data_IF_560388134754
#
_entry.id   IF_560388134754
#
_cell.length_a   1.000
_cell.length_b   1.000
_cell.length_c   1.000
_cell.angle_alpha   90.00
_cell.angle_beta   90.00
_cell.angle_gamma   90.00
#
_symmetry.space_group_name_H-M   'P 1'
#
loop_
_entity.id
_entity.type
_entity.pdbx_description
1 polymer ?
#
# COMPACT_ATOMS: atom_id res chain seq x y z
N UNK A 1 5.15 -16.29 -30.65
CA UNK A 1 4.89 -16.35 -29.34
C UNK A 1 4.91 -15.34 -28.59
N UNK A 2 4.08 -14.18 -28.00
CA UNK A 2 4.24 -13.29 -27.02
C UNK A 2 4.87 -13.72 -25.55
N UNK A 3 5.68 -13.03 -25.52
CA UNK A 3 6.20 -13.12 -23.75
C UNK A 3 5.05 -13.00 -23.02
N UNK A 4 5.24 -13.61 -21.53
CA UNK A 4 4.30 -13.17 -20.50
C UNK A 4 5.13 -11.67 -20.22
N UNK A 5 4.17 -10.39 -20.42
CA UNK A 5 4.30 -9.15 -20.03
C UNK A 5 4.32 -9.39 -18.33
N UNK A 6 5.16 -8.80 -17.73
CA UNK A 6 5.71 -9.13 -16.20
C UNK A 6 4.56 -7.48 -15.15
N UNK A 7 3.31 -8.01 -15.21
CA UNK A 7 3.32 -6.99 -14.27
C UNK A 7 3.13 -7.12 -12.69
N UNK A 8 4.36 -6.08 -12.09
CA UNK A 8 4.57 -6.26 -10.78
C UNK A 8 4.62 -4.87 -10.25
N UNK A 9 4.02 -4.15 -9.44
CA UNK A 9 3.62 -2.87 -8.74
C UNK A 9 4.38 -2.93 -7.49
N UNK A 10 5.15 -2.39 -6.84
CA UNK A 10 6.01 -2.28 -5.26
C UNK A 10 6.75 -1.57 -4.80
N UNK A 11 6.62 -0.37 -4.79
CA UNK A 11 7.91 0.22 -3.92
C UNK A 11 8.52 -0.18 -2.53
N UNK A 12 9.51 -1.04 -2.65
CA UNK A 12 10.36 -1.50 -2.03
C UNK A 12 11.67 -0.82 -2.43
N UNK A 13 11.46 0.63 -1.36
CA UNK A 13 13.27 1.15 -1.09
C UNK A 13 14.16 0.13 -0.46
N UNK A 14 14.63 -0.36 -1.38
CA UNK A 14 16.13 -1.06 -0.58
C UNK A 14 17.10 0.23 -0.80
N UNK A 15 16.70 0.42 0.59
CA UNK A 15 18.04 1.23 1.54
C UNK A 15 19.36 0.52 1.20
N UNK A 16 20.06 0.41 0.22
CA UNK A 16 21.59 0.09 0.26
C UNK A 16 22.12 1.63 -0.02
N UNK A 17 22.28 1.78 1.23
CA UNK A 17 23.21 2.97 1.67
C UNK A 17 24.97 2.32 1.16
N UNK A 18 25.55 3.11 0.65
CA UNK A 18 26.87 2.56 0.28
C UNK A 18 27.98 2.90 1.31
N UNK A 19 28.52 1.69 1.96
CA UNK A 19 29.87 1.98 3.11
C UNK A 19 29.44 3.05 3.73
N UNK A 20 29.08 3.51 4.71
CA UNK A 20 29.20 4.46 5.64
C UNK A 20 28.74 3.96 6.90
N UNK A 21 29.26 3.65 8.14
CA UNK A 21 29.34 2.92 9.17
C UNK A 21 28.51 3.97 10.09
N UNK A 22 27.14 3.18 10.25
CA UNK A 22 25.96 4.25 11.00
C UNK A 22 26.44 3.69 12.36
N UNK A 23 27.33 5.16 12.84
CA UNK A 23 27.55 4.89 14.48
C UNK A 23 26.26 5.82 14.99
N UNK A 24 25.44 4.75 15.92
CA UNK A 24 24.12 5.14 16.60
C UNK A 24 25.26 5.88 17.57
N UNK A 25 25.21 7.08 18.28
CA UNK A 25 25.36 7.34 18.98
C UNK A 25 24.41 7.26 20.16
N UNK A 26 24.68 6.41 21.05
CA UNK A 26 23.71 5.91 22.34
C UNK A 26 23.59 7.34 23.09
N UNK A 27 21.97 8.13 23.02
CA UNK A 27 21.81 8.57 24.05
C UNK A 27 20.99 7.46 25.56
N UNK A 28 21.87 8.56 26.63
CA UNK A 28 21.57 7.56 28.10
C UNK A 28 20.23 6.84 28.05
N UNK A 29 20.51 5.75 29.10
CA UNK A 29 19.08 4.79 29.67
C UNK A 29 18.14 5.62 30.49
N UNK A 30 17.32 5.44 29.47
CA UNK A 30 15.80 5.70 30.23
C UNK A 30 15.28 4.41 30.73
N UNK A 31 15.17 4.36 32.24
CA UNK A 31 14.52 3.32 32.46
C UNK A 31 13.14 2.69 32.35
N UNK A 32 13.01 1.68 31.91
CA UNK A 32 11.84 0.96 31.29
C UNK A 32 10.72 1.33 32.66
N UNK A 33 9.61 2.27 32.67
CA UNK A 33 8.68 2.36 33.71
C UNK A 33 7.62 1.25 32.91
N UNK A 34 7.42 0.35 33.67
CA UNK A 34 6.26 -0.37 34.09
C UNK A 34 5.19 0.16 33.71
N UNK A 35 4.26 0.27 32.92
CA UNK A 35 2.98 0.39 32.28
C UNK A 35 2.26 -0.69 32.69
N UNK A 36 1.71 -1.24 33.83
CA UNK A 36 1.01 -2.42 33.94
C UNK A 36 -0.29 -2.39 33.30
N UNK A 37 -0.67 -2.52 32.25
CA UNK A 37 -2.23 -2.37 31.39
C UNK A 37 -3.11 -3.01 32.19
N UNK A 38 -3.78 -2.76 33.24
CA UNK A 38 -4.75 -2.93 33.91
C UNK A 38 -6.34 -3.08 33.15
N UNK A 39 -6.54 -4.37 32.21
CA UNK A 39 -7.82 -4.66 32.30
C UNK A 39 -9.00 -4.60 32.83
N UNK A 40 -9.73 -3.40 32.07
CA UNK A 40 -10.82 -2.79 32.11
C UNK A 40 -12.04 -3.87 32.04
N UNK A 41 -12.05 -4.63 32.90
CA UNK A 41 -13.36 -6.00 32.88
C UNK A 41 -14.68 -5.58 32.78
N UNK A 42 -15.03 -4.05 32.14
CA UNK A 42 -16.39 -4.11 31.70
C UNK A 42 -16.63 -3.72 30.29
N UNK A 43 -16.58 -4.95 29.59
CA UNK A 43 -16.82 -5.22 28.16
C UNK A 43 -17.90 -5.77 28.19
N UNK A 44 -19.31 -5.36 27.58
CA UNK A 44 -20.20 -6.46 27.10
C UNK A 44 -19.57 -7.07 26.08
N UNK A 45 -20.53 -8.49 25.72
CA UNK A 45 -20.07 -9.29 24.70
C UNK A 45 -19.60 -8.30 23.43
N UNK A 46 -18.37 -8.45 23.06
CA UNK A 46 -18.20 -7.90 21.62
C UNK A 46 -19.18 -8.95 20.33
N UNK A 47 -20.47 -8.49 19.74
CA UNK A 47 -20.57 -8.99 18.65
C UNK A 47 -19.85 -9.97 18.07
N UNK A 48 -20.10 -11.35 17.46
CA UNK A 48 -19.66 -12.16 16.91
C UNK A 48 -19.44 -11.65 15.32
N UNK A 49 -18.53 -10.59 15.34
CA UNK A 49 -18.44 -10.06 13.75
C UNK A 49 -17.23 -10.67 13.27
N UNK A 50 -17.15 -11.06 12.24
CA UNK A 50 -16.55 -11.91 11.54
C UNK A 50 -15.44 -10.87 11.22
N UNK A 51 -14.07 -11.01 11.50
CA UNK A 51 -13.42 -9.84 10.87
C UNK A 51 -13.20 -10.15 9.53
N UNK A 52 -13.14 -8.60 9.06
CA UNK A 52 -12.85 -8.38 7.59
C UNK A 52 -12.04 -9.30 6.54
N UNK A 53 -11.85 -9.35 5.27
CA UNK A 53 -10.49 -9.73 5.22
C UNK A 53 -10.46 -9.17 3.86
N UNK A 54 -9.01 -9.05 3.36
CA UNK A 54 -8.74 -7.83 2.54
C UNK A 54 -7.95 -8.81 1.41
N UNK A 55 -7.89 -8.42 -0.09
CA UNK A 55 -6.75 -9.02 -0.79
C UNK A 55 -6.35 -7.85 -1.92
N UNK A 56 -5.05 -8.30 -2.11
CA UNK A 56 -4.64 -7.57 -3.83
C UNK A 56 -4.63 -8.69 -4.65
N UNK A 57 -4.98 -8.33 -5.94
CA UNK A 57 -5.15 -8.80 -7.26
C UNK A 57 -5.02 -8.28 -8.37
N UNK A 58 -3.76 -8.50 -9.27
CA UNK A 58 -3.75 -8.35 -10.47
C UNK A 58 -3.17 -9.32 -11.69
N UNK A 59 -3.95 -10.68 -11.05
CA UNK A 59 -4.17 -10.79 -12.76
C UNK A 59 -5.67 -10.89 -13.72
N UNK A 60 -5.89 -11.61 -14.11
CA UNK A 60 -7.06 -11.68 -14.76
C UNK A 60 -7.78 -12.50 -15.05
N UNK A 61 -7.08 -13.96 -14.70
CA UNK A 61 -7.19 -15.16 -14.59
C UNK A 61 -8.95 -15.76 -13.84
N UNK A 62 -8.59 -15.37 -12.63
CA UNK A 62 -9.54 -15.88 -11.63
C UNK A 62 -11.01 -15.24 -11.56
N UNK A 63 -11.59 -16.32 -11.19
CA UNK A 63 -12.96 -16.07 -11.22
C UNK A 63 -13.55 -14.69 -9.92
N UNK A 64 -15.03 -14.53 -10.74
CA UNK A 64 -15.06 -13.39 -9.65
C UNK A 64 -16.03 -13.93 -8.13
N UNK A 65 -16.53 -15.52 -8.11
CA UNK A 65 -16.46 -15.93 -6.76
C UNK A 65 -15.40 -16.43 -5.81
N UNK A 66 -14.11 -16.51 -6.18
CA UNK A 66 -12.92 -16.60 -5.72
C UNK A 66 -12.65 -15.58 -4.60
N UNK A 67 -13.30 -14.39 -4.75
CA UNK A 67 -13.15 -12.88 -4.45
C UNK A 67 -14.55 -12.94 -2.92
N UNK A 68 -15.61 -14.13 -2.83
CA UNK A 68 -16.42 -14.04 -1.88
C UNK A 68 -16.06 -13.37 -0.67
N UNK A 69 -15.04 -14.27 -0.47
CA UNK A 69 -14.88 -14.15 1.10
C UNK A 69 -14.00 -13.47 1.79
N UNK A 70 -13.77 -12.17 0.45
CA UNK A 70 -13.12 -11.17 0.81
C UNK A 70 -13.63 -9.50 0.77
N UNK A 71 -13.75 -8.91 2.06
CA UNK A 71 -14.62 -7.39 2.15
C UNK A 71 -14.03 -6.40 0.90
N UNK A 72 -12.81 -6.34 0.96
CA UNK A 72 -11.78 -5.02 0.61
C UNK A 72 -11.41 -6.05 -0.48
N UNK A 73 -11.06 -5.69 -1.40
CA UNK A 73 -10.76 -5.87 -3.29
C UNK A 73 -9.94 -4.72 -3.42
N UNK A 74 -8.57 -4.83 -3.99
CA UNK A 74 -7.84 -4.32 -4.76
C UNK A 74 -7.14 -4.93 -5.97
N UNK A 75 -8.04 -5.07 -7.52
CA UNK A 75 -6.96 -5.13 -8.78
C UNK A 75 -6.28 -3.66 -9.16
N UNK A 76 -6.11 -4.44 -10.09
CA UNK A 76 -5.40 -3.61 -11.18
C UNK A 76 -6.91 -2.87 -11.79
N UNK A 77 -6.79 -0.89 -12.14
CA UNK A 77 -7.30 -0.66 -12.70
C UNK A 77 -8.47 -1.42 -14.44
N UNK A 78 -7.36 -1.84 -15.14
CA UNK A 78 -7.33 -2.22 -16.97
C UNK A 78 -7.68 -3.77 -16.41
N UNK A 79 -6.73 -4.25 -15.74
CA UNK A 79 -7.28 -5.73 -15.61
C UNK A 79 -7.98 -6.28 -14.40
N UNK A 80 -9.25 -6.91 -14.36
CA UNK A 80 -10.12 -7.40 -13.22
C UNK A 80 -11.21 -8.66 -14.05
N UNK A 81 -11.42 -9.12 -13.27
CA UNK A 81 -12.86 -9.64 -13.58
C UNK A 81 -13.90 -8.63 -13.46
N UNK A 82 -15.41 -8.68 -14.22
CA UNK A 82 -16.47 -8.23 -14.27
C UNK A 82 -16.83 -7.75 -12.33
N UNK A 83 -17.17 -6.76 -12.44
CA UNK A 83 -17.21 -5.94 -10.71
C UNK A 83 -18.57 -6.56 -10.45
N UNK A 84 -19.84 -6.44 -11.73
CA UNK A 84 -21.06 -6.36 -11.19
C UNK A 84 -21.42 -7.32 -10.05
N UNK A 85 -21.42 -8.47 -10.20
CA UNK A 85 -21.88 -9.17 -9.38
C UNK A 85 -20.99 -9.14 -7.82
N UNK A 86 -19.27 -8.78 -7.63
CA UNK A 86 -18.61 -8.16 -6.31
C UNK A 86 -19.73 -6.97 -5.81
N UNK A 87 -19.75 -5.78 -6.47
CA UNK A 87 -20.76 -4.54 -6.04
C UNK A 87 -22.05 -5.41 -5.63
N UNK A 88 -23.00 -6.10 -6.15
CA UNK A 88 -24.02 -6.35 -5.61
C UNK A 88 -24.13 -6.95 -3.97
N UNK A 89 -22.72 -7.61 -4.05
CA UNK A 89 -22.32 -7.97 -2.48
C UNK A 89 -21.73 -6.73 -1.64
N UNK A 90 -22.09 -5.99 -2.00
CA UNK A 90 -21.40 -4.52 -1.54
C UNK A 90 -19.94 -4.83 -1.11
N UNK A 91 -19.42 -5.06 -1.82
CA UNK A 91 -17.85 -5.25 -1.62
C UNK A 91 -17.28 -3.72 -1.86
N UNK A 92 -16.14 -3.48 -1.28
CA UNK A 92 -15.17 -2.40 -1.57
C UNK A 92 -14.14 -3.04 -2.39
N UNK A 93 -14.41 -1.97 -3.80
CA UNK A 93 -13.60 -2.43 -5.13
C UNK A 93 -12.53 -1.68 -5.07
N UNK A 94 -11.09 -1.70 -5.09
CA UNK A 94 -9.98 -0.55 -5.31
C UNK A 94 -9.48 -0.58 -6.49
N UNK A 95 -9.57 0.22 -7.40
CA UNK A 95 -8.66 0.14 -8.48
C UNK A 95 -7.55 0.88 -8.05
N UNK A 96 -6.32 0.19 -8.55
CA UNK A 96 -5.32 0.66 -8.51
C UNK A 96 -4.50 2.07 -9.29
N UNK A 97 -4.08 2.63 -8.76
CA UNK A 97 -3.19 4.02 -9.42
C UNK A 97 -1.69 4.25 -8.76
N UNK A 98 -1.21 4.08 -9.80
CA UNK A 98 0.53 4.79 -9.43
C UNK A 98 0.30 6.15 -8.92
N UNK A 99 0.28 6.68 -7.78
CA UNK A 99 0.09 8.20 -6.98
C UNK A 99 1.41 9.19 -7.78
N UNK A 100 2.89 8.55 -8.20
CA UNK A 100 3.90 9.18 -8.43
C UNK A 100 4.76 8.62 -9.80
N UNK A 101 4.23 7.71 -10.27
CA UNK A 101 5.07 7.00 -11.52
C UNK A 101 4.69 6.68 -12.80
N UNK A 102 4.71 7.28 -13.82
CA UNK A 102 4.61 6.72 -14.97
C UNK A 102 4.63 5.00 -15.04
N UNK A 103 3.66 4.59 -15.94
CA UNK A 103 3.78 2.95 -15.90
C UNK A 103 4.24 2.56 -17.52
N UNK A 104 4.94 2.11 -17.80
CA UNK A 104 5.72 1.57 -19.40
C UNK A 104 4.17 1.41 -20.22
N UNK A 105 3.90 0.26 -19.46
CA UNK A 105 2.53 -0.67 -20.33
C UNK A 105 1.37 -0.23 -20.00
N UNK A 106 0.96 1.03 -19.62
CA UNK A 106 0.13 1.78 -19.98
C UNK A 106 -0.29 2.55 -20.90
N UNK A 107 -1.32 2.10 -21.83
CA UNK A 107 -1.56 3.15 -22.91
C UNK A 107 -1.23 4.46 -23.16
N UNK A 108 -1.32 5.10 -22.30
CA UNK A 108 -1.08 6.54 -22.02
C UNK A 108 0.29 7.12 -21.41
N UNK A 109 1.42 6.12 -22.16
CA UNK A 109 2.52 6.50 -21.00
C UNK A 109 3.52 7.71 -21.90
N UNK A 110 3.15 7.39 -23.43
CA UNK A 110 4.09 8.06 -24.10
C UNK A 110 3.68 9.25 -24.25
N UNK A 111 2.39 9.65 -23.96
CA UNK A 111 2.03 10.50 -23.73
C UNK A 111 1.74 11.53 -22.56
N UNK A 112 1.78 10.86 -21.69
CA UNK A 112 2.22 11.37 -20.06
C UNK A 112 3.38 11.72 -20.08
N UNK A 113 4.73 10.85 -20.51
CA UNK A 113 6.36 11.02 -20.67
C UNK A 113 6.53 12.45 -21.24
N UNK A 114 5.54 13.28 -22.38
CA UNK A 114 6.16 14.06 -22.76
C UNK A 114 5.23 15.51 -22.15
N UNK A 115 4.66 14.95 -21.60
CA UNK A 115 3.74 16.12 -20.80
C UNK A 115 3.96 16.31 -19.51
N UNK A 116 4.89 15.52 -18.74
CA UNK A 116 5.26 15.61 -17.61
C UNK A 116 6.82 15.85 -17.28
N UNK A 117 7.35 16.84 -16.24
CA UNK A 117 8.24 16.07 -15.89
C UNK A 117 8.97 15.30 -14.68
N UNK A 118 9.84 14.55 -15.62
CA UNK A 118 10.37 12.80 -14.94
C UNK A 118 11.83 13.09 -14.39
N UNK A 119 11.57 12.89 -13.26
CA UNK A 119 12.91 13.17 -12.01
C UNK A 119 13.52 11.85 -12.31
N UNK A 120 12.89 10.85 -12.54
CA UNK A 120 13.60 9.74 -13.25
C UNK A 120 13.04 8.23 -12.94
N UNK A 121 13.94 7.02 -13.57
CA UNK A 121 13.06 5.93 -13.76
C UNK A 121 13.54 5.27 -12.45
N UNK A 122 12.60 4.19 -12.06
CA UNK A 122 12.89 3.30 -10.34
C UNK A 122 13.68 2.46 -10.83
N UNK A 123 14.69 2.26 -10.11
CA UNK A 123 15.83 1.55 -9.91
C UNK A 123 15.05 -0.23 -9.77
N UNK A 124 14.22 -0.34 -9.22
CA UNK A 124 13.96 -1.56 -9.12
C UNK A 124 12.54 -1.68 -9.95
N UNK A 125 11.94 -0.79 -10.48
CA UNK A 125 11.02 -0.74 -11.66
C UNK A 125 11.49 -0.57 -12.69
N UNK A 126 12.32 -0.85 -13.67
CA UNK A 126 13.11 0.20 -14.94
C UNK A 126 11.69 0.35 -15.92
N UNK A 127 10.92 -0.26 -15.83
CA UNK A 127 9.55 0.47 -16.37
C UNK A 127 8.70 1.70 -16.17
N UNK A 128 9.08 1.47 -15.07
CA UNK A 128 8.72 3.18 -14.20
C UNK A 128 9.20 4.42 -13.87
N UNK A 129 9.01 5.60 -14.31
CA UNK A 129 9.49 7.14 -14.14
C UNK A 129 8.79 7.74 -13.18
N UNK A 130 9.75 8.22 -12.27
CA UNK A 130 8.98 8.90 -11.41
C UNK A 130 8.41 10.78 -11.85
N UNK A 131 7.56 10.70 -11.61
CA UNK A 131 6.93 12.36 -11.73
C UNK A 131 7.25 13.18 -10.83
N UNK A 132 6.95 14.39 -11.16
CA UNK A 132 7.65 15.80 -10.12
C UNK A 132 6.22 15.74 -9.85
N UNK A 133 4.95 15.43 -8.63
CA UNK A 133 4.16 15.59 -8.23
C UNK A 133 4.47 17.43 -7.94
N UNK A 134 4.77 17.99 -7.61
CA UNK A 134 5.05 19.60 -7.39
C UNK A 134 4.29 19.94 -8.35
N UNK A 135 4.48 19.96 -9.73
CA UNK A 135 3.29 20.16 -10.74
C UNK A 135 1.86 19.65 -10.97
N UNK A 136 1.00 20.82 -10.09
CA UNK A 136 -0.70 20.39 -10.06
C UNK A 136 -0.96 19.95 -11.52
N UNK A 137 -0.88 20.25 -12.49
CA UNK A 137 -0.82 19.10 -13.25
C UNK A 137 -1.46 17.87 -13.33
N UNK A 138 -0.49 17.51 -12.67
CA UNK A 138 0.25 15.63 -11.96
C UNK A 138 -1.81 15.50 -11.42
N UNK A 139 -1.96 16.24 -10.17
CA UNK A 139 -3.11 15.98 -9.34
C UNK A 139 -4.06 16.03 -10.39
N UNK A 140 -4.67 17.46 -11.15
CA UNK A 140 -5.63 17.67 -12.35
C UNK A 140 -5.44 16.12 -13.17
N UNK A 141 -4.30 15.44 -13.70
CA UNK A 141 -4.56 14.57 -14.38
C UNK A 141 -5.13 13.10 -14.10
N UNK A 142 -5.10 13.20 -12.38
CA UNK A 142 -5.71 11.88 -12.13
C UNK A 142 -6.65 12.09 -11.27
N UNK A 143 -7.29 13.61 -11.10
CA UNK A 143 -8.68 13.41 -11.02
C UNK A 143 -9.98 13.92 -12.09
N UNK A 144 -9.18 13.91 -13.16
CA UNK A 144 -9.90 14.16 -14.44
C UNK A 144 -10.02 13.29 -15.80
N UNK A 145 -8.20 12.45 -15.30
CA UNK A 145 -8.40 11.01 -16.62
C UNK A 145 -7.90 10.22 -15.96
N UNK A 146 -7.86 10.00 -14.65
CA UNK A 146 -7.71 8.48 -14.43
C UNK A 146 -8.97 8.37 -13.42
N UNK A 147 -9.32 8.68 -12.62
CA UNK A 147 -9.91 8.44 -11.46
C UNK A 147 -11.79 8.14 -12.05
N UNK A 148 -11.81 8.82 -13.09
CA UNK A 148 -13.48 9.07 -13.71
C UNK A 148 -13.85 7.92 -14.59
N UNK A 149 -12.79 6.72 -14.91
CA UNK A 149 -13.04 5.99 -16.15
C UNK A 149 -13.26 4.54 -14.89
N UNK A 150 -12.08 4.67 -13.73
CA UNK A 150 -11.77 3.53 -12.55
C UNK A 150 -13.40 4.05 -11.71
N UNK A 151 -13.84 5.05 -11.38
CA UNK A 151 -15.47 5.20 -11.32
C UNK A 151 -16.53 4.48 -11.88
N UNK A 152 -16.09 4.82 -13.49
CA UNK A 152 -17.47 4.33 -14.46
C UNK A 152 -17.15 3.06 -14.61
N UNK A 153 -16.34 2.34 -14.18
CA UNK A 153 -15.98 1.00 -14.46
C UNK A 153 -17.08 0.18 -13.44
N UNK A 154 -16.94 0.66 -11.84
CA UNK A 154 -18.07 0.10 -11.14
C UNK A 154 -16.99 -0.19 -9.90
N UNK A 155 -15.67 0.23 -9.76
CA UNK A 155 -14.69 0.67 -8.64
C UNK A 155 -15.27 1.71 -7.43
N UNK A 156 -15.88 1.58 -6.45
CA UNK A 156 -16.00 2.14 -5.09
C UNK A 156 -14.88 2.96 -4.57
N UNK A 157 -13.75 2.56 -4.69
CA UNK A 157 -12.70 3.11 -4.15
C UNK A 157 -11.34 3.45 -5.01
N UNK A 158 -10.37 3.74 -5.24
CA UNK A 158 -8.74 4.01 -5.38
C UNK A 158 -8.09 2.96 -4.30
N UNK A 159 -6.62 2.40 -4.76
CA UNK A 159 -5.47 2.05 -4.02
C UNK A 159 -4.44 2.73 -4.76
N UNK A 160 -3.91 3.87 -3.85
CA UNK A 160 -2.56 4.64 -4.31
C UNK A 160 -1.49 3.66 -3.97
N UNK A 161 -0.87 3.90 -5.02
CA UNK A 161 0.86 3.15 -4.67
C UNK A 161 2.21 4.40 -4.77
N UNK A 162 3.45 3.62 -4.66
CA UNK A 162 4.73 4.90 -5.20
C UNK A 162 4.10 6.12 -4.74
N UNK A 163 3.90 6.63 -3.29
CA UNK A 163 4.09 7.81 -2.54
C UNK A 163 5.19 7.98 -1.84
N UNK A 164 5.83 6.87 -1.67
CA UNK A 164 7.43 6.77 -0.95
C UNK A 164 8.29 6.93 -1.80
N UNK A 165 8.13 6.62 -3.58
CA UNK A 165 8.96 6.85 -4.31
C UNK A 165 8.76 8.53 -4.76
N UNK A 166 8.03 9.18 -4.40
CA UNK A 166 7.93 10.66 -4.68
C UNK A 166 8.63 10.87 -3.76
N UNK A 167 8.22 10.83 -2.50
CA UNK A 167 8.69 11.36 -1.09
C UNK A 167 10.44 11.22 -0.49
N UNK A 168 10.89 10.08 -1.09
CA UNK A 168 12.00 10.02 -1.15
C UNK A 168 13.09 11.22 -1.77
N UNK A 169 12.36 11.65 -3.07
CA UNK A 169 13.46 12.52 -3.69
C UNK A 169 13.70 13.33 -2.42
N UNK A 170 12.77 14.66 -1.84
CA UNK A 170 12.63 15.21 -0.52
C UNK A 170 14.19 14.68 0.51
N UNK A 171 13.38 13.51 0.24
CA UNK A 171 14.84 12.78 1.62
C UNK A 171 16.34 13.19 1.36
N UNK A 172 16.44 12.55 -0.09
CA UNK A 172 17.89 12.54 -0.37
C UNK A 172 18.06 13.76 -0.86
N UNK A 173 17.60 15.01 -1.37
CA UNK A 173 18.12 16.20 -1.69
C UNK A 173 16.74 17.23 -1.26
N UNK A 174 16.90 17.57 -0.02
CA UNK A 174 15.83 18.37 0.66
C UNK A 174 15.40 19.81 -0.15
N UNK A 175 16.71 20.36 -0.55
CA UNK A 175 16.89 22.08 -0.68
C UNK A 175 16.20 21.79 -2.53
N UNK A 176 16.84 21.10 -3.13
CA UNK A 176 16.21 20.73 -4.33
C UNK A 176 15.05 20.23 -4.54
N UNK A 177 14.29 19.38 -3.67
CA UNK A 177 13.12 18.24 -3.94
C UNK A 177 12.13 18.97 -2.82
N UNK A 178 12.35 20.13 -1.91
CA UNK A 178 11.78 21.21 -1.18
C UNK A 178 10.24 21.20 -1.87
N UNK A 179 9.40 20.38 -0.82
CA UNK A 179 7.81 20.51 -1.20
C UNK A 179 7.24 18.77 -1.36
N UNK A 180 7.84 18.13 -1.51
CA UNK A 180 7.45 17.15 -2.61
C UNK A 180 6.45 16.21 -1.77
N UNK A 181 6.68 16.37 -0.21
CA UNK A 181 5.97 15.36 0.63
C UNK A 181 5.00 16.46 0.95
N UNK A 182 4.83 18.14 0.88
CA UNK A 182 3.16 19.01 0.83
C UNK A 182 2.48 18.66 -0.16
N UNK A 183 3.14 18.19 -1.77
CA UNK A 183 2.58 18.68 -2.80
C UNK A 183 1.67 16.98 -3.14
N UNK A 184 2.64 15.63 -2.28
CA UNK A 184 1.76 14.60 -2.11
C UNK A 184 0.57 14.84 -1.73
N UNK A 185 0.68 15.06 0.01
CA UNK A 185 -0.19 15.27 0.56
C UNK A 185 -1.60 16.33 0.03
N UNK A 186 -1.50 17.47 -0.88
CA UNK A 186 -2.68 18.12 -0.87
C UNK A 186 -2.80 17.45 -2.43
N UNK A 187 -2.16 16.78 -2.99
CA UNK A 187 -2.48 15.98 -4.15
C UNK A 187 -3.78 14.86 -3.28
N UNK A 188 -3.29 14.18 -2.69
CA UNK A 188 -4.62 13.23 -2.26
C UNK A 188 -5.92 13.89 -1.39
N UNK A 189 -5.40 14.81 -0.81
CA UNK A 189 -6.73 16.25 -0.34
C UNK A 189 -7.79 16.38 -1.50
N UNK A 190 -6.75 16.86 -2.52
CA UNK A 190 -7.22 17.58 -3.72
C UNK A 190 -8.74 16.23 -4.23
N UNK A 191 -7.99 15.14 -4.40
CA UNK A 191 -8.54 13.42 -4.78
C UNK A 191 -9.31 13.87 -3.82
N UNK A 192 -9.43 13.46 -2.78
CA UNK A 192 -10.88 13.26 -1.64
C UNK A 192 -11.86 14.48 -1.65
N UNK A 193 -11.72 15.59 -2.17
CA UNK A 193 -12.48 16.98 -2.15
C UNK A 193 -13.47 16.63 -3.25
N UNK A 194 -12.64 15.97 -4.35
CA UNK A 194 -13.58 15.88 -5.42
C UNK A 194 -14.48 14.57 -5.73
N UNK A 195 -13.81 13.71 -4.49
CA UNK A 195 -14.06 12.69 -4.91
C UNK A 195 -14.86 11.81 -3.52
N UNK A 196 -15.44 12.56 -3.00
CA UNK A 196 -15.16 12.50 -0.85
C UNK A 196 -16.35 10.95 -0.90
N UNK A 197 -17.16 10.68 -1.66
CA UNK A 197 -17.68 9.24 -1.14
C UNK A 197 -16.77 7.75 -1.96
N UNK A 198 -15.06 8.67 -2.35
CA UNK A 198 -14.55 7.37 -2.61
C UNK A 198 -13.73 6.84 -1.63
N UNK A 199 -13.60 5.43 -1.74
CA UNK A 199 -12.72 4.52 -0.55
C UNK A 199 -11.24 5.53 -1.07
N UNK A 200 -10.46 5.44 -0.05
CA UNK A 200 -8.93 5.42 -0.54
C UNK A 200 -8.10 4.66 0.13
N UNK A 201 -7.26 3.64 -0.67
CA UNK A 201 -6.21 3.41 0.53
C UNK A 201 -4.91 3.32 -0.25
N UNK A 202 -3.88 3.67 0.51
CA UNK A 202 -3.16 4.44 0.53
C UNK A 202 -1.60 2.87 0.80
N UNK A 203 -0.91 3.08 0.21
CA UNK A 203 0.21 1.94 -0.05
C UNK A 203 1.44 2.86 0.91
N UNK A 204 1.77 2.69 1.89
CA UNK A 204 2.76 3.29 2.97
C UNK A 204 2.83 4.64 2.89
N UNK A 205 3.83 5.46 2.26
CA UNK A 205 3.68 6.67 2.17
C UNK A 205 3.47 7.84 3.50
N UNK A 206 4.38 6.85 4.20
CA UNK A 206 4.38 7.06 5.60
C UNK A 206 4.97 8.53 6.42
N UNK A 207 5.41 9.22 5.51
CA UNK A 207 5.87 10.34 5.47
C UNK A 207 4.61 11.56 5.39
N UNK A 208 4.00 10.65 4.19
CA UNK A 208 2.57 11.85 3.77
C UNK A 208 1.07 11.80 4.23
N UNK A 209 1.36 10.20 5.12
CA UNK A 209 0.25 10.05 6.21
C UNK A 209 -0.17 10.77 7.19
N UNK A 210 0.83 11.56 8.12
CA UNK A 210 0.31 12.61 8.68
C UNK A 210 -0.88 13.76 8.48
N UNK A 211 0.11 14.15 7.69
CA UNK A 211 -0.92 14.88 7.04
C UNK A 211 -2.54 14.80 6.17
N UNK A 212 -2.81 13.48 5.52
CA UNK A 212 -3.62 13.18 5.10
C UNK A 212 -4.81 11.94 5.56
N UNK A 213 -4.69 11.48 7.41
CA UNK A 213 -5.32 10.72 7.69
C UNK A 213 -6.73 11.02 7.35
N UNK A 214 -7.17 11.89 7.90
CA UNK A 214 -8.75 12.08 7.53
C UNK A 214 -9.57 12.06 6.72
N UNK A 215 -8.37 12.00 5.50
CA UNK A 215 -8.70 11.87 4.40
C UNK A 215 -8.84 10.76 3.51
N UNK A 216 -8.50 9.59 4.44
CA UNK A 216 -8.29 8.24 3.51
C UNK A 216 -9.04 7.32 4.59
N UNK A 217 -9.15 5.93 3.91
CA UNK A 217 -10.03 4.74 4.47
C UNK A 217 -8.77 4.20 5.03
N UNK A 218 -7.96 3.80 4.64
CA UNK A 218 -7.41 2.58 4.38
C UNK A 218 -5.70 2.76 4.44
N UNK A 219 -4.92 1.91 4.94
CA UNK A 219 -3.35 2.41 5.15
C UNK A 219 -3.17 0.92 4.65
N UNK A 220 -2.10 0.63 3.59
CA UNK A 220 -1.54 -0.78 3.49
C UNK A 220 0.24 -0.49 3.59
N UNK A 221 0.64 -1.37 5.02
CA UNK A 221 1.48 -2.07 4.87
C UNK A 221 2.61 -2.62 4.52
N UNK A 222 3.54 -2.85 3.40
CA UNK A 222 3.66 -3.62 2.03
C UNK A 222 5.25 -3.82 2.21
N UNK A 223 6.09 -4.63 2.71
CA UNK A 223 5.91 -5.74 3.41
C UNK A 223 6.36 -5.07 5.05
N UNK A 224 6.05 -5.80 6.05
CA UNK A 224 6.50 -5.64 7.25
C UNK A 224 7.16 -6.99 7.97
N UNK A 225 6.72 -7.39 7.94
CA UNK A 225 7.37 -9.42 8.58
C UNK A 225 8.55 -9.53 7.23
N UNK A 226 8.20 -9.42 6.22
CA UNK A 226 8.71 -10.57 5.38
C UNK A 226 9.39 -9.28 4.72
N UNK A 227 10.67 -9.43 4.22
CA UNK A 227 11.46 -8.72 3.34
C UNK A 227 11.65 -9.71 1.69
N UNK A 228 11.36 -9.01 0.57
CA UNK A 228 11.79 -9.69 -0.93
C UNK A 228 12.83 -8.91 -0.91
N UNK A 229 13.56 -9.88 -1.74
CA UNK A 229 14.91 -9.94 -2.83
C UNK A 229 14.18 -9.84 -4.09
N UNK A 230 14.55 -8.59 -4.72
CA UNK A 230 14.08 -8.85 -6.24
C UNK A 230 14.84 -9.00 -6.75
N UNK A 231 16.40 -9.07 -6.68
CA UNK A 231 17.55 -9.61 -7.07
C UNK A 231 17.75 -11.23 -7.50
N UNK A 232 17.22 -11.62 -6.03
CA UNK A 232 17.41 -13.44 -6.09
C UNK A 232 16.04 -14.01 -6.02
N UNK A 233 15.22 -13.24 -6.09
CA UNK A 233 14.20 -13.61 -6.08
C UNK A 233 13.78 -14.51 -4.85
N UNK A 234 14.25 -13.85 -3.35
CA UNK A 234 13.64 -14.84 -2.39
C UNK A 234 13.58 -13.73 -1.52
N UNK A 235 12.23 -14.70 -0.06
CA UNK A 235 12.32 -14.15 0.60
C UNK A 235 12.51 -14.40 2.16
N UNK A 236 12.72 -13.12 3.29
CA UNK A 236 13.53 -13.66 4.19
C UNK A 236 12.59 -12.50 5.51
N UNK A 237 12.43 -13.41 6.69
CA UNK A 237 12.06 -12.76 7.96
C UNK A 237 12.67 -11.26 7.92
N UNK A 238 11.99 -9.74 8.61
CA UNK A 238 12.63 -8.78 8.90
C UNK A 238 12.78 -9.31 9.88
N UNK A 239 14.06 -8.07 10.51
CA UNK A 239 13.95 -8.00 12.23
C UNK A 239 12.89 -7.49 12.65
N UNK A 240 12.43 -7.85 13.93
CA UNK A 240 11.28 -8.03 15.01
C UNK A 240 10.80 -6.40 15.35
N UNK A 241 12.71 -5.34 15.22
CA UNK A 241 12.66 -4.16 15.60
C UNK A 241 12.26 -3.53 14.22
N UNK A 242 12.52 -4.08 13.19
CA UNK A 242 12.04 -2.89 12.40
C UNK A 242 10.42 -3.55 11.91
N UNK A 243 9.67 -4.39 12.63
CA UNK A 243 8.46 -4.75 12.42
C UNK A 243 7.68 -3.96 13.42
N UNK A 244 8.50 -3.78 14.34
CA UNK A 244 8.04 -2.76 15.53
C UNK A 244 7.68 -1.24 15.23
N UNK A 245 8.48 -0.93 14.72
CA UNK A 245 9.04 0.56 13.81
C UNK A 245 7.78 0.52 12.75
N UNK A 246 7.34 -0.11 12.53
CA UNK A 246 6.08 -0.33 11.47
C UNK A 246 4.71 -0.18 12.18
N UNK A 247 4.82 -1.39 13.02
CA UNK A 247 3.57 -1.41 13.67
C UNK A 247 3.49 0.06 14.77
N UNK A 248 4.23 0.58 15.37
CA UNK A 248 4.00 1.91 15.53
C UNK A 248 3.92 3.04 15.11
N UNK A 249 4.00 3.16 13.95
CA UNK A 249 4.08 4.12 12.75
C UNK A 249 2.12 3.76 12.76
N UNK A 250 1.91 2.69 12.31
CA UNK A 250 0.43 2.38 12.18
C UNK A 250 -0.39 2.79 13.53
N UNK A 251 0.15 2.49 14.66
CA UNK A 251 -0.60 3.00 15.80
C UNK A 251 -1.05 4.41 16.18
N UNK A 252 0.47 4.92 15.91
CA UNK A 252 0.24 6.77 15.64
C UNK A 252 -0.60 7.32 14.67
N UNK A 253 -0.89 6.51 13.70
CA UNK A 253 -1.73 7.15 12.85
C UNK A 253 -2.82 6.60 13.11
N UNK A 254 -3.63 5.09 13.44
CA UNK A 254 -4.85 5.06 14.28
C UNK A 254 -5.49 6.23 15.14
N UNK A 255 -4.13 6.31 16.22
CA UNK A 255 -4.35 7.47 17.24
C UNK A 255 -5.17 8.83 16.96
N UNK A 256 -4.24 9.16 15.39
CA UNK A 256 -4.55 10.36 14.83
C UNK A 256 -6.30 10.10 14.06
N UNK A 257 -6.27 9.16 13.76
CA UNK A 257 -7.44 9.19 12.72
C UNK A 257 -7.75 7.37 13.33
N UNK A 258 -8.85 7.29 14.31
CA UNK A 258 -9.62 5.83 14.78
C UNK A 258 -10.55 5.41 13.80
N UNK A 259 -10.69 6.16 12.21
CA UNK A 259 -11.62 5.10 11.85
C UNK A 259 -10.75 4.56 10.70
N UNK A 260 -9.40 4.78 10.33
CA UNK A 260 -8.52 3.95 9.47
C UNK A 260 -8.61 2.36 9.73
N UNK A 261 -8.67 1.94 8.76
CA UNK A 261 -8.55 0.30 9.32
C UNK A 261 -6.91 0.29 8.03
N UNK A 262 -6.32 -0.59 9.20
CA UNK A 262 -4.85 -0.88 8.84
C UNK A 262 -4.56 -2.26 8.24
N UNK A 263 -4.52 -2.26 7.31
CA UNK A 263 -3.98 -3.64 6.21
C UNK A 263 -2.39 -3.89 6.02
N UNK A 264 -2.27 -5.39 6.08
CA UNK A 264 -0.74 -5.63 5.39
C UNK A 264 -0.46 -6.44 4.68
N UNK A 265 0.40 -6.71 3.64
CA UNK A 265 0.73 -7.64 2.76
C UNK A 265 2.15 -7.70 2.53
N UNK A 266 2.72 -9.26 2.77
CA UNK A 266 3.95 -9.73 2.77
C UNK A 266 3.75 -10.96 2.12
N UNK A 267 4.67 -11.37 1.55
CA UNK A 267 4.78 -12.31 0.54
C UNK A 267 5.17 -13.37 1.31
N UNK A 268 5.22 -14.87 0.98
CA UNK A 268 5.65 -16.09 1.20
C UNK A 268 5.16 -17.32 0.47
N UNK A 269 6.29 -17.72 0.48
CA UNK A 269 5.69 -19.55 -0.10
C UNK A 269 4.21 -20.16 0.60
N UNK A 270 3.59 -20.21 -0.38
CA UNK A 270 1.98 -20.72 0.16
C UNK A 270 1.87 -21.96 0.60
N UNK A 271 3.33 -22.61 0.34
CA UNK A 271 3.18 -24.31 0.59
C UNK A 271 3.65 -24.53 1.78
N UNK A 272 4.06 -23.11 2.94
CA UNK A 272 4.55 -23.04 3.83
C UNK A 272 3.38 -22.53 4.97
N UNK A 273 2.65 -23.49 5.22
CA UNK A 273 1.50 -23.25 5.88
C UNK A 273 1.88 -22.62 7.13
N UNK A 274 2.88 -23.27 7.86
CA UNK A 274 3.06 -22.98 9.37
C UNK A 274 3.49 -21.67 8.96
N UNK A 275 4.15 -21.11 8.65
CA UNK A 275 4.77 -19.88 8.24
C UNK A 275 4.12 -18.97 8.22
N UNK A 276 3.13 -19.08 6.71
CA UNK A 276 1.82 -17.99 6.65
C UNK A 276 1.23 -17.97 7.74
N UNK A 277 0.31 -19.14 8.70
CA UNK A 277 -0.28 -18.99 9.55
C UNK A 277 0.40 -17.99 10.96
N UNK A 278 1.27 -18.27 11.09
CA UNK A 278 2.45 -17.08 11.92
C UNK A 278 2.48 -15.99 11.34
N UNK A 279 2.91 -15.24 10.07
CA UNK A 279 2.79 -14.16 9.42
C UNK A 279 1.28 -13.26 9.89
N UNK A 280 0.21 -14.23 9.16
CA UNK A 280 -1.43 -13.75 9.95
C UNK A 280 -1.55 -13.46 11.65
N UNK A 281 -1.05 -14.38 12.26
CA UNK A 281 -1.34 -14.61 13.88
C UNK A 281 -0.62 -13.42 14.53
N UNK A 282 1.01 -12.48 13.65
CA UNK A 282 1.69 -12.08 14.14
C UNK A 282 0.75 -10.30 13.90
N UNK A 283 0.74 -10.36 12.75
CA UNK A 283 -0.48 -9.18 12.26
C UNK A 283 -1.72 -8.87 13.23
N UNK A 284 -2.58 -9.81 13.40
CA UNK A 284 -3.94 -9.86 14.08
C UNK A 284 -3.73 -10.07 15.68
N UNK A 285 -2.59 -9.85 15.80
CA UNK A 285 -2.27 -9.45 17.33
C UNK A 285 -1.97 -8.45 17.69
N UNK A 286 -1.45 -7.11 16.46
CA UNK A 286 -1.39 -6.05 16.42
C UNK A 286 -3.05 -4.72 15.86
N UNK A 287 -4.19 -5.96 15.60
CA UNK A 287 -5.15 -5.47 14.98
C UNK A 287 -5.46 -5.64 13.61
N UNK A 288 -4.20 -5.24 12.97
CA UNK A 288 -4.34 -5.07 11.53
C UNK A 288 -4.79 -6.43 11.01
N UNK A 289 -5.41 -6.29 9.71
CA UNK A 289 -5.88 -7.07 8.16
C UNK A 289 -4.65 -7.48 7.74
N UNK A 290 -4.48 -8.62 7.50
CA UNK A 290 -3.34 -9.35 6.88
C UNK A 290 -3.73 -9.38 5.54
N UNK A 291 -2.83 -9.79 4.49
CA UNK A 291 -2.64 -10.77 2.96
C UNK A 291 -1.40 -11.16 3.21
N UNK A 292 -1.46 -12.43 2.84
CA UNK A 292 -0.09 -13.03 3.10
C UNK A 292 -0.36 -13.93 1.54
N UNK A 293 0.55 -13.92 0.36
CA UNK A 293 0.39 -14.03 -1.09
C UNK A 293 1.83 -14.45 -1.80
N UNK A 294 1.92 -14.38 -2.93
CA UNK A 294 3.24 -14.18 -3.70
C UNK A 294 3.48 -13.04 -4.34
N UNK A 295 4.62 -12.92 -4.58
CA UNK A 295 5.05 -11.22 -5.19
C UNK A 295 4.36 -10.93 -6.25
N UNK A 296 3.52 -11.79 -7.39
CA UNK A 296 3.49 -11.53 -8.43
C UNK A 296 1.84 -11.32 -8.32
N UNK A 297 0.61 -11.36 -7.47
CA UNK A 297 -0.21 -10.86 -7.22
C UNK A 297 -1.61 -11.58 -7.96
N UNK A 298 -1.17 -12.49 -8.72
CA UNK A 298 -2.12 -13.03 -9.98
C UNK A 298 -2.78 -14.02 -9.42
N UNK A 299 -2.57 -14.62 -8.29
CA UNK A 299 -3.64 -15.85 -7.79
C UNK A 299 -4.17 -15.29 -6.66
N UNK A 300 -5.62 -15.86 -6.34
CA UNK A 300 -5.99 -16.12 -4.97
C UNK A 300 -5.43 -17.03 -4.30
N UNK A 301 -4.78 -16.21 -2.95
CA UNK A 301 -4.77 -17.42 -2.12
C UNK A 301 -5.31 -17.17 -0.48
N UNK A 302 -5.65 -18.44 -0.61
CA UNK A 302 -7.02 -18.45 1.13
C UNK A 302 -5.96 -18.68 2.06
N UNK A 303 -6.22 -17.83 3.12
CA UNK A 303 -5.00 -18.55 4.56
C UNK A 303 -5.40 -20.04 4.48
N UNK A 304 -4.42 -20.38 4.83
CA UNK A 304 -4.76 -21.89 5.40
C UNK A 304 -5.17 -21.94 6.78
N UNK A 305 -6.38 -23.44 6.93
CA UNK A 305 -6.75 -23.32 8.00
C UNK A 305 -6.31 -23.83 9.11
#
# INVERSE_FOLDING_TARGET
MPLPIRYIVLCVFLLIGSGGALAIVAQKDVEPTNLEVQADQSSKPRENVNPKRFIVYYGAEAKEEQFYPYDIIVFDRDKHPSLQKLRRKNKVLLGYISGGELEQYRDNFEQLKTKFDILGTNETWKDHMIVDVRDPEWTRHLIEDIIPPIVKQGFNGIFIDTLDSVTHYETIDPKRYKGMIQATATMIKTIHYHYPELKIMINRGFDVLPFIANDIHYVLAESTLVQYDFTNHTTKLMDDAIYQHYVQRMFDLKKQAPHLEMTTLDYWKMDDTAMVQELYRRHEANGFMPYVTTIELNRVDNRPQ
#
